data_IF_928505804842
#
_entry.id   IF_928505804842
#
_cell.length_a   1.000
_cell.length_b   1.000
_cell.length_c   1.000
_cell.angle_alpha   90.00
_cell.angle_beta   90.00
_cell.angle_gamma   90.00
#
_symmetry.space_group_name_H-M   'P 1'
#
loop_
_entity.id
_entity.type
_entity.pdbx_description
1 polymer ?
#
# COMPACT_ATOMS: atom_id res chain seq x y z
N UNK A 1 9.98 60.30 -2.00
CA UNK A 1 9.77 58.70 -3.02
C UNK A 1 11.07 58.52 -3.02
N UNK A 2 11.36 57.80 -1.69
CA UNK A 2 13.02 57.26 -2.22
C UNK A 2 12.51 55.70 -2.25
N UNK A 3 12.19 55.26 -3.81
CA UNK A 3 12.10 53.93 -3.83
C UNK A 3 12.79 52.91 -3.81
N UNK A 4 12.89 52.74 -2.54
CA UNK A 4 14.14 52.07 -2.31
C UNK A 4 14.79 50.71 -3.37
N UNK A 5 15.83 51.13 -3.71
CA UNK A 5 16.97 50.03 -5.15
C UNK A 5 16.38 48.79 -4.15
N UNK A 6 17.03 48.84 -2.81
CA UNK A 6 17.47 47.45 -2.16
C UNK A 6 15.83 46.61 -2.60
N UNK A 7 14.13 46.94 -2.01
CA UNK A 7 12.96 46.11 -2.53
C UNK A 7 13.22 45.62 -3.55
N UNK A 8 13.20 46.40 -4.95
CA UNK A 8 13.45 45.36 -6.15
C UNK A 8 14.52 44.70 -6.54
N UNK A 9 15.82 44.68 -5.94
CA UNK A 9 16.21 43.81 -5.47
C UNK A 9 16.42 42.61 -4.89
N UNK A 10 15.69 42.90 -3.85
CA UNK A 10 15.00 41.86 -3.07
C UNK A 10 13.81 40.73 -3.24
N UNK A 11 13.41 41.51 -4.48
CA UNK A 11 11.96 41.22 -5.46
C UNK A 11 12.27 40.30 -6.39
N UNK A 12 13.33 41.14 -7.16
CA UNK A 12 14.47 40.03 -8.23
C UNK A 12 14.84 38.93 -8.05
N UNK A 13 15.78 39.03 -6.62
CA UNK A 13 16.36 37.29 -5.98
C UNK A 13 14.60 36.71 -5.71
N UNK A 14 14.04 36.82 -5.35
CA UNK A 14 12.77 36.28 -4.35
C UNK A 14 12.36 35.17 -5.88
N UNK A 15 11.94 36.02 -6.84
CA UNK A 15 11.36 35.89 -8.32
C UNK A 15 12.66 34.64 -8.76
N UNK A 16 13.56 34.87 -8.94
CA UNK A 16 14.53 34.27 -9.77
C UNK A 16 14.94 32.38 -8.70
N UNK A 17 14.71 32.53 -7.12
CA UNK A 17 14.61 31.37 -6.64
C UNK A 17 13.23 30.74 -6.44
N UNK A 18 12.23 31.25 -7.18
CA UNK A 18 10.69 30.79 -7.07
C UNK A 18 11.28 30.22 -8.44
N UNK A 19 11.87 30.83 -9.45
CA UNK A 19 11.98 29.88 -11.23
C UNK A 19 12.69 28.51 -11.15
N UNK A 20 14.24 29.14 -9.96
CA UNK A 20 14.53 28.07 -9.86
C UNK A 20 14.14 26.37 -9.51
N UNK A 21 13.15 26.50 -8.04
CA UNK A 21 13.23 25.64 -7.42
C UNK A 21 11.55 24.87 -8.24
N UNK A 22 10.66 25.73 -9.24
CA UNK A 22 9.80 25.09 -10.04
C UNK A 22 11.01 24.84 -11.27
N UNK A 23 11.82 24.83 -11.62
CA UNK A 23 12.48 24.23 -12.94
C UNK A 23 13.38 22.78 -12.53
N UNK A 24 13.56 23.01 -11.13
CA UNK A 24 14.21 22.20 -10.48
C UNK A 24 13.46 20.76 -10.19
N UNK A 25 11.98 21.09 -9.62
CA UNK A 25 11.06 20.41 -9.45
C UNK A 25 10.61 20.07 -10.57
N UNK A 26 10.73 20.41 -11.65
CA UNK A 26 9.81 19.38 -13.04
C UNK A 26 10.74 18.83 -13.69
N UNK A 27 12.35 19.35 -13.84
CA UNK A 27 13.15 17.78 -13.89
C UNK A 27 13.35 17.00 -13.41
N UNK A 28 13.34 17.27 -12.01
CA UNK A 28 13.29 16.16 -11.19
C UNK A 28 12.58 15.21 -11.24
N UNK A 29 10.69 15.50 -11.79
CA UNK A 29 9.91 14.45 -11.52
C UNK A 29 9.67 14.11 -13.50
N UNK A 30 10.48 14.84 -14.17
CA UNK A 30 10.51 14.38 -15.30
C UNK A 30 11.41 13.02 -15.68
N UNK A 31 12.65 13.38 -14.73
CA UNK A 31 13.83 12.53 -14.65
C UNK A 31 13.15 11.20 -13.52
N UNK A 32 12.30 11.47 -12.92
CA UNK A 32 11.50 10.10 -12.14
C UNK A 32 10.43 9.50 -13.41
N UNK A 33 9.83 9.98 -13.96
CA UNK A 33 8.67 9.41 -15.01
C UNK A 33 9.65 8.73 -16.09
N UNK A 34 11.19 8.84 -16.64
CA UNK A 34 11.29 8.33 -17.34
C UNK A 34 13.00 7.16 -17.00
N UNK A 35 12.57 7.19 -15.21
CA UNK A 35 13.27 6.15 -14.88
C UNK A 35 13.01 4.53 -15.55
N UNK A 36 14.28 4.24 -16.20
CA UNK A 36 13.57 2.10 -16.54
C UNK A 36 14.10 1.57 -15.42
N UNK A 37 14.93 1.75 -14.71
CA UNK A 37 15.51 1.17 -13.86
C UNK A 37 15.12 0.70 -12.25
N UNK A 38 14.36 -0.24 -11.64
CA UNK A 38 14.19 -0.43 -10.42
C UNK A 38 15.22 0.27 -9.42
N UNK A 39 14.62 1.22 -8.54
CA UNK A 39 14.99 1.22 -7.16
C UNK A 39 15.57 0.42 -6.32
N UNK A 40 14.34 -0.68 -6.47
CA UNK A 40 13.87 -1.73 -5.02
C UNK A 40 14.29 -3.14 -5.45
N UNK A 41 14.82 -3.90 -4.85
CA UNK A 41 15.17 -5.01 -4.55
C UNK A 41 14.09 -5.96 -4.11
N UNK A 42 14.08 -6.41 -4.39
CA UNK A 42 12.88 -7.91 -3.97
C UNK A 42 13.48 -9.34 -3.53
N UNK A 43 12.97 -9.95 -2.64
CA UNK A 43 12.90 -10.41 -1.07
C UNK A 43 11.38 -11.62 -1.51
N UNK A 44 11.52 -12.84 -1.31
CA UNK A 44 10.82 -13.94 -0.76
C UNK A 44 10.57 -13.53 0.86
N UNK A 45 9.39 -13.50 1.66
CA UNK A 45 8.98 -13.37 2.94
C UNK A 45 7.42 -14.41 2.48
N UNK A 46 7.56 -14.78 3.72
CA UNK A 46 6.04 -15.45 3.79
C UNK A 46 4.76 -14.64 5.03
N UNK A 47 3.89 -14.80 4.67
CA UNK A 47 2.67 -13.40 4.73
C UNK A 47 1.28 -14.72 5.09
N UNK A 48 0.89 -14.96 6.06
CA UNK A 48 -0.27 -15.92 6.18
C UNK A 48 -0.03 -16.89 6.00
N UNK A 49 1.50 -17.39 6.42
CA UNK A 49 1.06 -18.64 5.98
C UNK A 49 1.80 -19.24 4.59
N UNK A 50 1.88 -17.85 3.95
CA UNK A 50 2.00 -18.06 2.09
C UNK A 50 3.21 -17.17 1.64
N UNK A 51 4.35 -17.81 0.54
CA UNK A 51 5.52 -17.16 -0.19
C UNK A 51 4.91 -15.91 -0.99
N UNK A 52 5.35 -14.71 -0.35
CA UNK A 52 5.33 -13.32 -1.23
C UNK A 52 6.18 -12.88 -2.01
N UNK A 53 6.15 -11.93 -3.14
CA UNK A 53 7.43 -11.18 -3.50
C UNK A 53 7.36 -9.84 -2.71
N UNK A 54 8.56 -9.57 -1.74
CA UNK A 54 8.49 -8.09 -0.94
C UNK A 54 9.08 -6.90 -1.72
N UNK A 55 9.19 -5.97 -2.14
CA UNK A 55 10.17 -5.32 -2.38
C UNK A 55 10.41 -4.37 -1.03
N UNK A 56 11.90 -3.69 -0.97
CA UNK A 56 12.28 -2.84 -0.61
C UNK A 56 10.89 -1.43 -0.80
N UNK A 57 11.32 -0.64 0.48
CA UNK A 57 10.77 0.47 0.75
C UNK A 57 10.75 1.49 -0.35
N UNK A 58 9.83 2.06 -1.33
CA UNK A 58 10.50 3.44 -2.17
C UNK A 58 9.70 4.88 -1.50
N UNK A 59 9.79 5.97 -2.45
CA UNK A 59 9.10 7.05 -2.02
C UNK A 59 7.82 7.47 -2.91
N UNK A 60 6.71 7.11 -1.84
CA UNK A 60 5.66 6.45 -2.39
C UNK A 60 5.09 7.65 -3.66
N UNK A 61 6.11 9.30 -3.98
CA UNK A 61 5.32 10.15 -5.20
C UNK A 61 6.21 9.14 -6.41
N UNK A 62 6.87 8.51 -6.07
CA UNK A 62 7.56 8.21 -7.29
C UNK A 62 7.12 6.83 -8.08
N UNK A 63 5.65 6.84 -8.70
CA UNK A 63 4.57 5.86 -9.58
C UNK A 63 5.17 4.95 -10.62
N UNK A 64 6.31 6.06 -11.17
CA UNK A 64 7.00 5.05 -12.11
C UNK A 64 7.80 4.02 -11.81
N UNK A 65 7.91 3.91 -10.25
CA UNK A 65 8.52 2.19 -9.64
C UNK A 65 6.98 1.27 -9.74
N UNK A 66 5.91 1.85 -9.29
CA UNK A 66 4.94 0.99 -9.43
C UNK A 66 4.47 0.46 -10.32
N UNK A 67 5.07 1.18 -11.37
CA UNK A 67 4.54 0.77 -12.88
C UNK A 67 5.77 0.08 -13.10
N UNK A 68 6.65 0.27 -13.31
CA UNK A 68 7.93 -1.09 -13.51
C UNK A 68 7.48 -2.22 -13.00
N UNK A 69 7.25 -2.07 -11.28
CA UNK A 69 6.75 -3.47 -10.53
C UNK A 69 5.81 -4.19 -11.44
N UNK A 70 4.54 -4.00 -11.82
CA UNK A 70 3.09 -4.02 -12.69
C UNK A 70 4.17 -4.72 -14.26
N UNK A 71 4.83 -4.08 -14.32
CA UNK A 71 5.38 -4.71 -15.73
C UNK A 71 6.75 -5.82 -15.38
N UNK A 72 7.06 -5.67 -14.86
CA UNK A 72 7.98 -7.24 -14.06
C UNK A 72 6.83 -7.51 -13.40
N UNK A 73 5.63 -7.79 -12.39
CA UNK A 73 5.37 -8.81 -11.94
C UNK A 73 3.81 -8.66 -11.51
N UNK A 74 3.51 -8.07 -13.12
CA UNK A 74 2.20 -7.85 -12.84
C UNK A 74 1.10 -9.77 -13.21
N UNK A 75 0.02 -9.52 -12.75
CA UNK A 75 -0.38 -10.82 -12.69
C UNK A 75 -0.76 -11.84 -14.17
N UNK A 76 -0.45 -12.93 -13.93
CA UNK A 76 -0.48 -14.10 -15.28
C UNK A 76 1.29 -13.66 -15.29
N UNK A 77 2.22 -13.13 -14.54
CA UNK A 77 3.23 -13.62 -14.20
C UNK A 77 4.13 -14.83 -13.79
N UNK A 78 4.86 -15.52 -14.86
CA UNK A 78 5.46 -16.65 -14.17
C UNK A 78 7.03 -16.36 -13.63
N UNK A 79 6.81 -16.70 -12.01
CA UNK A 79 8.29 -16.83 -11.64
C UNK A 79 8.68 -17.96 -11.29
N UNK A 80 10.05 -18.17 -11.86
CA UNK A 80 10.56 -19.59 -11.77
C UNK A 80 10.97 -19.86 -10.59
N UNK A 81 11.36 -19.59 -9.56
CA UNK A 81 12.00 -19.60 -8.42
C UNK A 81 11.66 -19.19 -7.40
N UNK A 82 10.49 -19.11 -6.77
CA UNK A 82 10.54 -18.68 -5.32
C UNK A 82 10.67 -19.35 -4.32
N UNK A 83 11.58 -19.32 -3.65
CA UNK A 83 12.15 -19.84 -2.25
C UNK A 83 11.07 -20.36 -1.06
N UNK A 84 10.46 -21.72 -1.03
CA UNK A 84 9.33 -21.45 0.32
C UNK A 84 10.34 -21.89 1.63
N UNK A 85 10.66 -21.76 2.33
CA UNK A 85 10.78 -22.62 3.51
C UNK A 85 9.76 -23.59 3.77
N UNK A 86 10.19 -24.66 4.04
CA UNK A 86 9.98 -26.03 4.64
C UNK A 86 10.75 -26.71 5.91
N UNK A 87 10.13 -27.51 6.02
CA UNK A 87 10.42 -28.70 7.41
C UNK A 87 11.65 -29.63 6.55
N UNK A 88 12.11 -29.18 5.31
CA UNK A 88 13.10 -30.25 5.02
C UNK A 88 14.36 -29.52 3.89
N UNK A 89 14.01 -27.77 4.66
CA UNK A 89 15.27 -26.92 3.95
C UNK A 89 14.05 -25.97 3.00
N UNK A 90 15.01 -24.86 2.44
CA UNK A 90 14.04 -24.07 1.50
C UNK A 90 13.51 -24.94 0.03
N UNK A 91 12.44 -24.83 -0.53
CA UNK A 91 12.42 -25.58 -1.83
C UNK A 91 12.07 -24.25 -2.60
N UNK A 92 12.52 -24.50 -4.33
CA UNK A 92 12.18 -23.43 -5.10
C UNK A 92 11.12 -23.91 -6.05
N UNK A 93 9.76 -22.96 -5.85
CA UNK A 93 8.76 -23.07 -6.79
C UNK A 93 8.71 -22.48 -8.07
N UNK A 94 7.85 -22.93 -8.87
CA UNK A 94 7.13 -21.93 -10.33
C UNK A 94 5.73 -21.86 -9.73
N UNK A 95 5.71 -20.59 -9.73
CA UNK A 95 4.32 -19.77 -9.55
C UNK A 95 3.91 -18.80 -10.30
N UNK A 96 2.80 -18.47 -10.56
CA UNK A 96 2.01 -17.46 -11.48
C UNK A 96 1.68 -16.52 -9.71
N UNK A 97 1.87 -15.19 -10.88
CA UNK A 97 1.26 -14.07 -10.10
C UNK A 97 0.16 -13.54 -10.13
N UNK A 98 -1.19 -14.00 -9.28
CA UNK A 98 -2.31 -13.40 -9.40
C UNK A 98 -2.71 -11.77 -8.94
N UNK A 99 -1.94 -11.18 -7.91
CA UNK A 99 -1.92 -9.86 -7.69
C UNK A 99 -0.54 -9.44 -7.04
N UNK A 100 -0.58 -7.92 -7.52
CA UNK A 100 -0.14 -7.59 -7.35
C UNK A 100 -0.48 -5.39 -6.39
N UNK A 101 0.33 -5.43 -5.42
CA UNK A 101 -0.54 -4.44 -4.61
C UNK A 101 0.53 -3.40 -4.01
N UNK A 102 0.18 -2.42 -3.49
CA UNK A 102 0.81 -0.86 -3.03
C UNK A 102 0.32 -0.80 -1.40
N UNK A 103 1.75 -1.26 -0.39
CA UNK A 103 0.88 -0.63 1.13
C UNK A 103 2.05 0.03 1.79
N UNK A 104 1.67 1.42 2.90
CA UNK A 104 2.22 2.04 3.16
C UNK A 104 3.58 1.43 3.94
N UNK A 105 4.84 1.73 4.15
CA UNK A 105 5.81 1.23 5.34
C UNK A 105 6.31 2.26 6.55
N UNK A 106 5.78 3.83 6.09
CA UNK A 106 6.00 4.90 6.88
C UNK A 106 4.98 5.60 6.59
N UNK A 107 4.84 6.46 7.58
CA UNK A 107 3.64 7.72 7.04
C UNK A 107 4.51 8.91 6.93
N UNK A 108 3.47 10.14 6.74
CA UNK A 108 3.91 11.46 6.65
C UNK A 108 5.34 11.73 7.98
N UNK A 109 6.18 12.84 7.14
CA UNK A 109 6.35 13.49 5.56
C UNK A 109 7.72 12.46 5.13
N UNK A 110 8.01 11.43 5.56
CA UNK A 110 8.61 10.33 4.79
C UNK A 110 8.13 9.41 3.87
N UNK A 111 6.74 9.70 3.62
CA UNK A 111 5.88 8.15 3.19
C UNK A 111 6.33 7.42 1.86
N UNK A 112 6.67 6.62 2.84
CA UNK A 112 7.10 5.21 1.85
C UNK A 112 6.19 3.96 1.28
N UNK A 113 6.40 3.68 0.51
CA UNK A 113 5.55 2.52 0.49
C UNK A 113 6.34 0.90 -0.14
N UNK A 114 5.75 -0.15 0.08
CA UNK A 114 6.43 -1.31 -0.36
C UNK A 114 5.15 -2.13 -1.37
N UNK A 115 5.75 -2.69 -2.59
CA UNK A 115 4.61 -3.27 -3.64
C UNK A 115 4.81 -4.83 -3.01
N UNK A 116 4.10 -5.67 -3.13
CA UNK A 116 4.00 -7.24 -2.95
C UNK A 116 3.08 -8.28 -3.96
N UNK A 117 3.74 -9.25 -4.82
CA UNK A 117 3.17 -10.05 -5.38
C UNK A 117 2.59 -11.19 -4.94
N UNK A 118 1.32 -11.41 -5.06
CA UNK A 118 0.94 -12.71 -4.43
C UNK A 118 0.60 -13.63 -5.49
N UNK A 119 0.68 -14.88 -5.33
CA UNK A 119 0.58 -15.89 -5.91
C UNK A 119 -0.99 -17.00 -6.49
N UNK A 120 -1.60 -17.19 -7.49
CA UNK A 120 -2.66 -17.95 -7.90
C UNK A 120 -2.52 -19.06 -7.10
N UNK A 121 -1.55 -20.04 -6.25
CA UNK A 121 -1.59 -21.09 -5.87
C UNK A 121 -2.49 -20.45 -4.83
N UNK A 122 -2.30 -19.43 -3.76
CA UNK A 122 -2.60 -19.39 -2.13
C UNK A 122 -3.77 -17.93 -2.84
N UNK A 123 -5.01 -17.42 -3.68
CA UNK A 123 -5.65 -17.11 -4.04
C UNK A 123 -6.64 -17.67 -3.14
N UNK A 124 -7.58 -16.93 -2.79
CA UNK A 124 -8.60 -16.94 -1.76
C UNK A 124 -8.20 -18.22 -0.42
N UNK A 125 -7.34 -18.30 -0.49
CA UNK A 125 -6.83 -19.60 0.55
C UNK A 125 -7.05 -19.06 2.26
N UNK A 126 -7.86 -17.54 2.23
CA UNK A 126 -7.98 -16.80 3.70
C UNK A 126 -9.01 -16.95 3.68
N UNK A 127 -10.10 -17.36 2.98
CA UNK A 127 -11.16 -17.18 3.20
C UNK A 127 -12.08 -18.67 3.69
N UNK A 128 -13.26 -18.59 4.35
CA UNK A 128 -13.88 -17.52 5.07
C UNK A 128 -12.54 -17.30 6.23
N UNK A 129 -12.85 -15.61 6.39
CA UNK A 129 -11.74 -15.06 6.99
C UNK A 129 -12.64 -14.18 8.64
N UNK A 130 -12.92 -13.92 9.43
CA UNK A 130 -13.54 -13.62 10.21
C UNK A 130 -12.37 -12.97 11.70
N UNK A 131 -12.28 -11.78 12.15
CA UNK A 131 -11.40 -11.11 12.62
C UNK A 131 -12.37 -10.43 13.89
N UNK A 132 -11.87 -10.77 15.10
CA UNK A 132 -12.52 -10.31 15.93
C UNK A 132 -12.07 -8.71 16.07
N UNK A 133 -12.12 -8.25 17.11
CA UNK A 133 -11.63 -6.67 16.77
C UNK A 133 -12.10 -5.95 18.41
N UNK A 134 -10.73 -5.97 19.17
CA UNK A 134 -11.55 -5.31 20.48
C UNK A 134 -11.50 -3.88 20.41
N UNK A 135 -12.54 -2.85 20.14
CA UNK A 135 -12.80 -1.44 19.74
C UNK A 135 -13.71 -0.83 20.15
N UNK A 136 -14.17 0.27 20.83
CA UNK A 136 -15.89 0.48 21.01
C UNK A 136 -16.52 0.85 19.96
N UNK A 137 -16.13 0.79 19.01
CA UNK A 137 -16.18 1.24 17.18
C UNK A 137 -16.58 -0.18 16.86
N UNK A 138 -15.52 -0.82 16.53
CA UNK A 138 -15.44 -1.97 15.41
C UNK A 138 -15.57 -2.98 16.44
N UNK A 139 -16.24 -4.37 15.99
CA UNK A 139 -16.26 -5.75 17.14
C UNK A 139 -15.93 -6.87 16.17
N UNK A 140 -15.86 -6.79 14.60
CA UNK A 140 -15.92 -7.74 13.93
C UNK A 140 -15.59 -7.23 12.90
N UNK A 141 -14.87 -8.31 11.70
CA UNK A 141 -14.52 -7.65 10.05
C UNK A 141 -14.36 -9.40 9.64
N UNK A 142 -15.19 -9.69 8.66
CA UNK A 142 -15.87 -10.98 7.85
C UNK A 142 -15.73 -10.57 6.94
N UNK A 143 -14.70 -11.61 6.02
CA UNK A 143 -13.82 -11.20 4.95
C UNK A 143 -14.50 -12.59 3.77
N UNK A 144 -14.60 -12.93 2.86
CA UNK A 144 -14.81 -13.72 2.04
C UNK A 144 -14.51 -13.50 0.14
N UNK A 145 -14.83 -14.43 -0.40
CA UNK A 145 -14.29 -14.28 -1.74
C UNK A 145 -14.98 -13.23 -2.49
N UNK A 146 -16.01 -12.37 -2.06
CA UNK A 146 -17.03 -11.39 -2.67
C UNK A 146 -16.26 -10.03 -2.06
N UNK A 147 -15.88 -9.61 -0.60
CA UNK A 147 -15.96 -8.19 0.18
C UNK A 147 -15.61 -8.89 1.07
N UNK A 148 -16.00 -7.64 2.20
CA UNK A 148 -16.07 -7.07 3.09
C UNK A 148 -16.78 -6.58 4.04
N UNK A 149 -17.22 -7.26 5.31
CA UNK A 149 -18.20 -6.53 6.16
C UNK A 149 -17.58 -6.01 7.63
N UNK A 150 -18.34 -5.02 7.68
CA UNK A 150 -17.31 -4.67 9.46
C UNK A 150 -18.96 -4.58 10.30
N UNK A 151 -18.62 -4.70 11.45
CA UNK A 151 -19.76 -4.71 12.17
C UNK A 151 -19.09 -3.87 13.72
N UNK A 152 -20.07 -3.32 14.07
CA UNK A 152 -19.90 -2.63 15.28
C UNK A 152 -20.29 -3.67 16.49
N UNK A 153 -19.72 -2.76 17.66
CA UNK A 153 -20.64 -3.96 19.27
C UNK A 153 -21.73 -4.19 18.90
N UNK A 154 -23.05 -3.48 18.43
CA UNK A 154 -24.22 -3.65 18.53
C UNK A 154 -24.73 -4.84 17.67
N UNK A 155 -23.93 -5.28 16.83
CA UNK A 155 -24.37 -6.32 15.36
C UNK A 155 -24.37 -4.93 14.34
N UNK A 156 -24.59 -3.91 14.30
CA UNK A 156 -25.11 -3.06 13.50
C UNK A 156 -23.69 -2.99 12.40
N UNK A 157 -24.15 -3.50 10.60
CA UNK A 157 -22.97 -3.31 9.59
C UNK A 157 -23.13 -2.25 9.59
N UNK A 158 -21.30 -1.67 9.96
CA UNK A 158 -20.82 -0.20 9.53
C UNK A 158 -20.53 -0.19 8.34
N UNK A 159 -19.88 -1.16 7.27
CA UNK A 159 -19.68 -1.22 6.20
C UNK A 159 -19.46 -2.11 5.30
N UNK A 160 -20.22 -2.47 3.97
CA UNK A 160 -20.15 -3.39 3.57
C UNK A 160 -19.91 -3.31 2.03
N UNK A 161 -18.63 -3.85 1.50
CA UNK A 161 -18.02 -3.97 0.41
C UNK A 161 -17.29 -4.83 -0.65
N UNK A 162 -17.79 -4.61 -1.99
CA UNK A 162 -16.99 -5.76 -2.51
C UNK A 162 -15.74 -5.19 -2.86
N UNK A 163 -15.10 -6.19 -3.15
CA UNK A 163 -13.10 -6.43 -3.08
C UNK A 163 -12.84 -5.23 -4.28
N UNK A 164 -13.28 -5.09 -5.42
CA UNK A 164 -13.42 -3.67 -6.46
C UNK A 164 -13.73 -2.64 -5.77
N UNK A 165 -14.57 -2.42 -5.24
CA UNK A 165 -15.37 -0.90 -4.73
C UNK A 165 -14.57 -0.92 -3.36
N UNK A 166 -13.72 -1.20 -3.19
CA UNK A 166 -13.30 -0.95 -1.39
C UNK A 166 -11.51 -0.69 -1.14
N UNK A 167 -11.76 0.53 -0.68
CA UNK A 167 -10.09 1.72 -0.99
C UNK A 167 -9.88 1.36 0.91
N UNK A 168 -8.50 0.87 0.73
CA UNK A 168 -7.63 0.69 2.26
C UNK A 168 -6.40 1.47 2.26
N UNK A 169 -6.55 2.23 3.44
CA UNK A 169 -5.42 2.65 3.42
C UNK A 169 -4.82 2.53 4.70
N UNK A 170 -3.57 1.81 4.79
CA UNK A 170 -3.15 1.12 5.98
C UNK A 170 -1.89 2.07 6.81
N UNK A 171 -1.76 3.07 8.18
CA UNK A 171 -1.04 3.59 8.68
C UNK A 171 -1.27 3.37 10.28
N UNK A 172 -1.56 4.40 11.34
CA UNK A 172 -1.76 4.28 12.53
C UNK A 172 -3.25 3.30 12.72
N UNK A 173 -3.63 3.41 11.83
CA UNK A 173 -5.07 2.52 12.18
C UNK A 173 -5.09 2.29 10.11
N UNK A 174 -5.77 1.12 9.90
CA UNK A 174 -6.62 0.50 8.76
C UNK A 174 -7.90 1.31 8.50
N UNK A 175 -7.85 2.15 7.10
CA UNK A 175 -9.07 3.19 6.82
C UNK A 175 -9.43 2.04 6.07
N UNK A 176 -11.02 1.67 6.21
CA UNK A 176 -11.70 1.14 5.41
C UNK A 176 -12.73 2.55 4.57
N UNK A 177 -12.81 2.21 2.80
CA UNK A 177 -13.73 3.61 2.53
C UNK A 177 -14.60 2.89 1.20
N UNK A 178 -15.76 2.67 1.06
CA UNK A 178 -16.27 2.12 -0.03
C UNK A 178 -17.63 3.28 -0.38
N UNK A 179 -17.56 4.02 -1.45
CA UNK A 179 -18.72 5.51 -1.24
C UNK A 179 -18.36 5.95 -0.18
N UNK A 180 -19.55 6.35 0.82
CA UNK A 180 -19.65 7.68 1.12
C UNK A 180 -18.94 7.09 2.93
N UNK A 181 -19.31 5.48 2.79
CA UNK A 181 -19.08 5.14 3.92
C UNK A 181 -17.34 4.62 4.47
N UNK A 182 -17.60 4.85 5.80
CA UNK A 182 -16.00 5.13 5.93
C UNK A 182 -15.74 4.58 7.49
N UNK A 183 -14.88 3.43 7.62
CA UNK A 183 -14.66 3.00 9.04
C UNK A 183 -12.57 3.12 9.41
N UNK A 184 -12.71 3.22 10.68
CA UNK A 184 -11.48 3.22 10.75
C UNK A 184 -11.40 2.51 11.83
N UNK A 185 -9.82 1.79 11.78
CA UNK A 185 -10.20 0.43 12.58
C UNK A 185 -8.83 0.81 13.47
N UNK A 186 -8.66 0.69 14.16
CA UNK A 186 -7.45 1.13 15.26
C UNK A 186 -6.59 -0.43 14.92
N UNK A 187 -5.43 -0.13 14.70
CA UNK A 187 -4.84 -1.21 14.36
C UNK A 187 -3.76 -1.71 15.15
N UNK A 188 -3.85 -0.76 16.10
CA UNK A 188 -2.88 -0.89 17.86
C UNK A 188 -3.82 -1.35 19.01
N UNK A 189 -4.76 -1.57 19.30
CA UNK A 189 -5.22 -2.54 20.20
C UNK A 189 -5.89 -3.96 19.57
N UNK A 190 -5.61 -4.48 18.92
CA UNK A 190 -6.02 -5.89 18.47
C UNK A 190 -4.81 -7.05 19.02
N UNK A 191 -5.49 -7.88 20.41
CA UNK A 191 -4.47 -8.32 20.66
C UNK A 191 -4.11 -9.75 20.29
N UNK A 192 -3.87 -10.36 18.56
CA UNK A 192 -3.14 -11.08 18.12
C UNK A 192 -3.43 -11.24 16.71
N UNK A 193 -4.11 -10.13 16.15
CA UNK A 193 -4.08 -10.58 14.53
C UNK A 193 -4.35 -9.06 13.76
N UNK A 194 -3.52 -8.05 14.23
CA UNK A 194 -3.35 -6.39 13.65
C UNK A 194 -3.04 -6.87 12.17
N UNK A 195 -2.10 -7.80 11.90
CA UNK A 195 -1.00 -7.76 10.51
C UNK A 195 -1.98 -8.84 9.64
N UNK A 196 -2.94 -9.66 10.14
CA UNK A 196 -3.44 -10.46 9.65
C UNK A 196 -4.48 -10.06 8.65
N UNK A 197 -5.65 -8.90 9.81
CA UNK A 197 -6.39 -8.83 9.04
C UNK A 197 -6.03 -7.44 8.39
N UNK A 198 -5.15 -6.81 8.49
CA UNK A 198 -4.28 -6.00 7.44
C UNK A 198 -3.93 -6.27 6.42
N UNK A 199 -3.47 -7.20 6.08
CA UNK A 199 -2.78 -7.88 5.17
C UNK A 199 -3.51 -8.64 4.36
N UNK A 200 -4.70 -9.18 5.07
CA UNK A 200 -5.92 -9.80 3.56
C UNK A 200 -6.66 -8.22 3.03
N UNK A 201 -6.87 -7.71 4.44
CA UNK A 201 -7.24 -6.16 3.49
C UNK A 201 -6.49 -5.64 2.48
N UNK A 202 -5.27 -5.57 2.44
CA UNK A 202 -4.13 -5.20 1.19
C UNK A 202 -4.33 -5.85 0.16
N UNK A 203 -4.24 -7.15 0.12
CA UNK A 203 -4.04 -8.24 -0.45
C UNK A 203 -5.49 -7.91 -1.76
N UNK A 204 -6.68 -7.82 -1.18
CA UNK A 204 -7.31 -8.44 -1.81
C UNK A 204 -8.20 -6.64 -2.24
N UNK A 205 -7.83 -5.50 -1.17
CA UNK A 205 -8.49 -3.86 -1.79
C UNK A 205 -7.81 -3.13 -2.26
N UNK A 206 -8.27 -2.02 -2.36
CA UNK A 206 -6.84 -1.05 -3.47
C UNK A 206 -6.45 -0.38 -2.09
N UNK A 207 -5.42 0.17 -2.20
CA UNK A 207 -4.50 1.13 -1.84
C UNK A 207 -5.01 2.51 -2.12
N UNK A 208 -5.13 3.32 -1.16
CA UNK A 208 -5.63 4.55 -1.43
C UNK A 208 -5.29 5.07 -0.07
N UNK A 209 -4.30 6.37 0.09
CA UNK A 209 -3.91 6.81 1.28
C UNK A 209 -4.95 7.68 1.93
N UNK A 210 -5.28 7.73 2.81
CA UNK A 210 -6.75 8.22 3.91
C UNK A 210 -6.48 9.08 4.76
N UNK A 211 -5.46 8.71 5.37
CA UNK A 211 -4.71 9.62 6.50
C UNK A 211 -4.21 10.97 6.07
N UNK A 212 -4.41 12.28 6.92
CA UNK A 212 -4.05 13.39 6.60
C UNK A 212 -3.23 14.20 7.76
#
# INVERSE_FOLDING_TARGET
MDDDPTILLILGVGALVVVLIVVFGVMSSRRKARATAPSWQVRTIEVLGQPVLETTSVERTDDRQWQLFQERFGPGTVIPEVSVEGPDGPRSWRMTVSRVRRSLRSGWPQARVGFTAYFEAFENSEFPANFRIDSPTVAGIACDRHGVTVTAPDGTSLLTAAWDRLLVSNGPDVILQSGDQRVSVDAVRTAAAPTEVEEVLIKYGQFRQLHF
#
